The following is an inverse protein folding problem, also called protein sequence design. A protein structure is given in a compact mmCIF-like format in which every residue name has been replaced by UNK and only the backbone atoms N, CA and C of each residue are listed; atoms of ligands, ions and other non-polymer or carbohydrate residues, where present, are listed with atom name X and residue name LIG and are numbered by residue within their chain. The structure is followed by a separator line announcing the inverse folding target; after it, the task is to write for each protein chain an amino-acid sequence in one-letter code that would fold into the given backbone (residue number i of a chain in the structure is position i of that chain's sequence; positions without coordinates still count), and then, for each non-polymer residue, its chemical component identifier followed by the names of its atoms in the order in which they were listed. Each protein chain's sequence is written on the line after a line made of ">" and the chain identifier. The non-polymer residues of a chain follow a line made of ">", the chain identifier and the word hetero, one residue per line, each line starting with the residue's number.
data_IF_453560225826
#
_entry.id   IF_453560225826
#
_cell.length_a   1.000
_cell.length_b   1.000
_cell.length_c   1.000
_cell.angle_alpha   90.00
_cell.angle_beta   90.00
_cell.angle_gamma   90.00
#
_symmetry.space_group_name_H-M   'P 1'
#
loop_
_entity.id
_entity.type
_entity.pdbx_description
1 polymer ?
#
# COMPACT_ATOMS: atom_id res chain seq x y z
N UNK A 1 -21.56 14.41 21.23
CA UNK A 1 -20.54 14.95 21.06
C UNK A 1 -19.30 14.32 20.55
N UNK A 2 -18.89 14.43 18.90
CA UNK A 2 -17.94 13.09 18.53
C UNK A 2 -16.52 13.60 18.53
N UNK A 3 -15.89 14.80 18.85
CA UNK A 3 -14.54 15.08 19.49
C UNK A 3 -14.60 15.88 21.23
N UNK A 4 -13.35 15.52 21.42
CA UNK A 4 -13.14 16.44 22.63
C UNK A 4 -12.86 17.75 22.81
N UNK A 5 -11.80 18.35 21.35
CA UNK A 5 -12.14 19.77 21.75
C UNK A 5 -13.06 20.34 21.46
N UNK A 6 -14.25 19.98 20.63
CA UNK A 6 -15.03 20.47 20.56
C UNK A 6 -15.99 20.63 21.58
N UNK A 7 -15.99 19.84 22.69
CA UNK A 7 -16.83 19.99 23.76
C UNK A 7 -16.10 20.60 25.14
N UNK A 8 -15.07 20.43 25.16
CA UNK A 8 -13.76 21.45 25.63
C UNK A 8 -13.81 22.99 25.34
N UNK A 9 -13.95 23.32 24.15
CA UNK A 9 -14.19 24.59 23.54
C UNK A 9 -15.19 25.14 24.03
N UNK A 10 -16.91 24.24 24.08
CA UNK A 10 -18.21 24.70 24.55
C UNK A 10 -18.61 25.35 26.13
N UNK A 11 -16.93 24.48 26.61
CA UNK A 11 -17.11 24.87 28.12
C UNK A 11 -16.53 26.15 28.38
N UNK A 12 -15.53 26.97 27.59
CA UNK A 12 -14.57 27.95 27.89
C UNK A 12 -15.39 29.11 27.91
N UNK A 13 -15.50 29.78 28.64
CA UNK A 13 -16.40 31.02 28.36
C UNK A 13 -16.16 32.08 27.03
N UNK A 14 -16.53 32.74 26.48
CA UNK A 14 -16.39 33.57 24.99
C UNK A 14 -16.53 34.87 25.65
N UNK A 15 -15.18 35.62 25.27
CA UNK A 15 -15.05 37.21 25.34
C UNK A 15 -16.26 37.78 24.82
N UNK A 16 -16.51 39.24 25.41
CA UNK A 16 -17.66 39.92 25.33
C UNK A 16 -17.62 40.06 23.95
N UNK A 17 -16.41 40.37 23.24
CA UNK A 17 -16.58 41.51 21.75
C UNK A 17 -16.23 40.09 20.72
N UNK A 18 -16.59 39.02 20.46
CA UNK A 18 -16.63 37.87 19.86
C UNK A 18 -17.22 38.12 18.67
N UNK A 19 -16.94 37.71 17.40
CA UNK A 19 -17.93 38.37 16.14
C UNK A 19 -19.02 36.83 16.67
N UNK A 20 -20.21 37.23 16.02
CA UNK A 20 -21.43 36.56 16.15
C UNK A 20 -22.13 36.36 14.42
N UNK A 21 -22.25 34.71 14.27
CA UNK A 21 -23.28 35.03 13.13
C UNK A 21 -24.47 34.41 13.49
N UNK A 22 -26.05 34.22 13.43
CA UNK A 22 -27.06 34.20 13.88
C UNK A 22 -27.34 33.51 15.35
N UNK A 23 -26.64 34.45 15.74
CA UNK A 23 -26.97 34.48 17.26
C UNK A 23 -25.41 33.60 18.04
N UNK A 24 -24.74 32.87 17.28
CA UNK A 24 -23.98 32.10 17.88
C UNK A 24 -22.20 32.77 17.49
N UNK A 25 -21.30 32.23 18.84
CA UNK A 25 -19.70 32.80 18.32
C UNK A 25 -19.08 32.24 17.15
N UNK A 26 -18.31 32.92 16.67
CA UNK A 26 -17.87 32.73 15.72
C UNK A 26 -16.56 32.39 15.93
N UNK A 27 -16.31 30.99 15.73
CA UNK A 27 -14.83 29.97 15.96
C UNK A 27 -14.09 29.77 14.76
N UNK A 28 -12.61 30.66 14.66
CA UNK A 28 -11.81 30.48 14.05
C UNK A 28 -10.68 29.18 13.65
N UNK A 29 -11.40 28.59 12.92
CA UNK A 29 -10.25 27.26 12.71
C UNK A 29 -8.90 27.20 11.56
N UNK A 30 -8.13 27.75 12.05
CA UNK A 30 -7.13 28.37 11.23
C UNK A 30 -6.11 27.31 10.90
N UNK A 31 -6.36 27.24 9.64
CA UNK A 31 -5.00 26.12 9.03
C UNK A 31 -6.12 25.06 8.16
N UNK A 32 -7.54 24.88 8.19
CA UNK A 32 -8.52 23.89 8.30
C UNK A 32 -8.47 24.24 6.43
N UNK A 33 -9.15 23.34 5.45
CA UNK A 33 -9.49 23.84 4.36
C UNK A 33 -11.32 23.67 4.27
N UNK A 34 -12.08 24.45 4.06
CA UNK A 34 -13.35 23.94 3.95
C UNK A 34 -13.54 22.69 3.18
N UNK A 35 -12.88 22.12 2.48
CA UNK A 35 -13.06 20.96 1.88
C UNK A 35 -13.15 19.68 2.89
N UNK A 36 -12.13 19.71 3.52
CA UNK A 36 -11.88 18.93 5.12
C UNK A 36 -13.17 19.01 5.76
N UNK A 37 -13.64 19.52 6.24
CA UNK A 37 -14.42 19.97 7.18
C UNK A 37 -16.13 19.64 6.46
N UNK A 38 -15.98 20.00 4.87
CA UNK A 38 -16.96 19.49 4.22
C UNK A 38 -16.91 17.77 3.65
N UNK A 39 -16.07 17.11 3.78
CA UNK A 39 -15.80 15.40 3.74
C UNK A 39 -16.31 15.78 5.36
N UNK A 40 -15.56 15.57 6.60
CA UNK A 40 -15.42 14.91 7.57
C UNK A 40 -17.32 15.19 7.65
N UNK A 41 -17.66 16.29 7.82
CA UNK A 41 -19.48 16.54 8.33
C UNK A 41 -20.06 15.56 7.96
N UNK A 42 -20.00 15.54 6.32
CA UNK A 42 -20.73 14.74 5.78
C UNK A 42 -21.08 13.14 6.29
N UNK A 43 -19.57 12.82 6.32
CA UNK A 43 -19.26 11.32 7.18
C UNK A 43 -19.64 11.41 8.24
N UNK A 44 -19.76 12.15 9.46
CA UNK A 44 -20.15 12.53 10.78
C UNK A 44 -21.60 12.30 10.85
N UNK A 45 -22.25 12.92 10.01
CA UNK A 45 -23.83 13.31 10.18
C UNK A 45 -24.70 13.01 8.72
N UNK A 46 -25.76 12.27 9.08
CA UNK A 46 -26.39 12.34 10.66
C UNK A 46 -26.01 11.10 11.49
N UNK A 47 -25.64 9.82 10.51
CA UNK A 47 -25.46 8.61 11.20
C UNK A 47 -24.09 8.20 11.31
N UNK A 48 -22.93 8.67 11.26
CA UNK A 48 -21.71 8.80 11.08
C UNK A 48 -21.10 7.85 9.78
N UNK A 49 -20.09 7.56 9.65
CA UNK A 49 -19.49 6.64 8.05
C UNK A 49 -20.61 5.60 7.74
N UNK A 50 -21.14 5.41 6.80
CA UNK A 50 -22.09 4.94 6.10
C UNK A 50 -21.65 3.74 5.72
N UNK A 51 -21.89 2.58 5.84
CA UNK A 51 -21.56 0.68 4.74
C UNK A 51 -21.31 1.36 3.43
N UNK A 52 -21.71 3.02 3.15
CA UNK A 52 -20.38 3.00 1.46
C UNK A 52 -19.17 3.11 2.46
N UNK A 53 -18.29 2.47 0.97
CA UNK A 53 -17.04 2.87 0.71
C UNK A 53 -16.26 3.86 0.46
N UNK A 54 -15.64 4.55 1.89
CA UNK A 54 -15.49 6.06 1.68
C UNK A 54 -14.07 5.86 0.67
N UNK A 55 -13.85 7.28 -0.11
CA UNK A 55 -12.90 7.60 -0.90
C UNK A 55 -11.65 7.74 -0.13
N UNK A 56 -10.42 7.61 -0.89
CA UNK A 56 -8.99 8.13 -0.17
C UNK A 56 -9.28 9.84 0.41
N UNK A 57 -9.72 10.86 -0.54
CA UNK A 57 -10.14 12.14 0.01
C UNK A 57 -11.02 12.13 1.25
N UNK A 58 -11.70 11.58 1.31
CA UNK A 58 -12.47 11.35 2.56
C UNK A 58 -11.89 10.86 4.08
N UNK A 59 -11.20 9.71 3.63
CA UNK A 59 -10.11 9.52 4.67
C UNK A 59 -9.17 9.96 5.20
N UNK A 60 -8.29 10.91 3.85
CA UNK A 60 -7.55 11.87 4.19
C UNK A 60 -8.09 12.82 4.90
N UNK A 61 -9.23 13.94 4.97
CA UNK A 61 -10.06 14.82 5.54
C UNK A 61 -9.97 14.46 6.57
N UNK A 62 -11.17 13.28 7.00
CA UNK A 62 -11.32 12.63 8.40
C UNK A 62 -9.36 12.15 9.01
N UNK A 63 -8.62 11.62 8.83
CA UNK A 63 -7.30 11.29 9.54
C UNK A 63 -6.90 12.72 9.73
N UNK A 64 -6.58 14.03 9.31
CA UNK A 64 -6.11 15.22 9.35
C UNK A 64 -6.81 16.02 10.25
N UNK A 65 -8.30 16.24 10.24
CA UNK A 65 -9.59 16.63 11.28
C UNK A 65 -9.45 16.14 12.62
N UNK A 66 -9.19 14.64 12.44
CA UNK A 66 -9.30 14.24 13.89
C UNK A 66 -8.35 14.21 14.31
N UNK A 67 -7.06 14.11 14.18
CA UNK A 67 -5.79 14.14 14.60
C UNK A 67 -5.58 15.54 14.97
N UNK A 68 -6.10 16.56 14.63
CA UNK A 68 -6.33 18.13 14.98
C UNK A 68 -7.18 18.25 15.86
N UNK A 69 -8.46 17.80 16.24
CA UNK A 69 -9.47 18.17 16.76
C UNK A 69 -10.15 16.38 17.79
N UNK A 70 -9.29 15.58 17.76
CA UNK A 70 -9.47 14.50 18.57
C UNK A 70 -11.10 13.95 17.97
N UNK A 71 -11.11 13.16 16.88
CA UNK A 71 -12.32 12.83 16.85
C UNK A 71 -12.28 10.73 16.77
N UNK A 72 -11.87 9.97 17.42
CA UNK A 72 -11.10 9.16 18.02
C UNK A 72 -11.95 7.19 17.37
N UNK A 73 -12.92 7.45 17.11
CA UNK A 73 -14.00 6.81 16.47
C UNK A 73 -13.81 6.17 14.96
N UNK A 74 -13.84 8.34 14.37
CA UNK A 74 -13.64 8.61 13.34
C UNK A 74 -11.97 8.09 12.65
N UNK A 75 -11.21 8.52 13.38
CA UNK A 75 -9.55 7.95 13.25
C UNK A 75 -9.40 6.78 13.48
N UNK A 76 -10.01 5.62 14.10
CA UNK A 76 -9.56 4.49 14.42
C UNK A 76 -9.91 3.63 13.11
N UNK A 77 -11.40 3.55 12.59
CA UNK A 77 -12.25 3.48 11.51
C UNK A 77 -11.42 3.80 10.16
N UNK A 78 -10.81 4.91 10.33
CA UNK A 78 -10.18 5.32 8.83
C UNK A 78 -8.84 4.55 9.12
N UNK A 79 -8.26 4.73 9.72
CA UNK A 79 -6.88 3.87 9.98
C UNK A 79 -7.52 2.29 9.95
N UNK A 80 -8.24 1.48 10.39
CA UNK A 80 -8.30 0.27 10.06
C UNK A 80 -8.86 0.52 8.80
N UNK A 81 -9.26 1.15 8.23
CA UNK A 81 -9.57 0.64 6.64
C UNK A 81 -8.36 0.52 5.75
N UNK A 82 -7.49 1.29 6.04
CA UNK A 82 -6.10 1.79 5.60
C UNK A 82 -5.21 0.66 5.64
N UNK A 83 -5.36 0.11 6.65
CA UNK A 83 -4.33 -1.14 6.84
C UNK A 83 -5.38 -2.49 6.77
N UNK A 84 -6.21 -2.07 6.59
CA UNK A 84 -7.58 -3.02 5.53
C UNK A 84 -6.71 -3.40 3.99
N UNK A 85 -7.02 -2.26 3.25
CA UNK A 85 -6.38 -2.20 1.71
C UNK A 85 -4.84 -2.71 1.70
N UNK A 86 -4.06 -1.92 2.74
CA UNK A 86 -2.29 -2.10 2.87
C UNK A 86 -2.27 -3.43 3.79
N UNK A 87 -1.83 -4.09 3.56
CA UNK A 87 -1.86 -5.06 4.99
C UNK A 87 -0.40 -4.99 5.39
N UNK A 88 0.10 -5.70 6.36
CA UNK A 88 1.61 -6.09 6.50
C UNK A 88 1.58 -6.93 6.00
N UNK A 89 0.80 -8.10 6.20
CA UNK A 89 1.27 -9.79 5.72
C UNK A 89 0.63 -10.40 4.04
N UNK A 90 1.56 -10.77 3.94
CA UNK A 90 1.47 -11.62 2.67
C UNK A 90 -0.02 -12.50 2.71
N UNK A 91 -0.21 -13.16 3.85
CA UNK A 91 -1.37 -13.93 3.87
C UNK A 91 -3.12 -12.76 3.98
N UNK A 92 -2.79 -11.86 4.46
CA UNK A 92 -3.66 -10.86 4.49
C UNK A 92 -3.74 -10.24 2.86
N UNK A 93 -2.68 -10.21 2.24
CA UNK A 93 -2.94 -9.61 1.10
C UNK A 93 -3.52 -10.25 0.19
N UNK A 94 -2.95 -11.85 0.17
CA UNK A 94 -3.21 -12.71 -0.49
C UNK A 94 -5.14 -12.98 -0.41
N UNK A 95 -5.44 -12.87 0.57
CA UNK A 95 -6.93 -13.05 0.87
C UNK A 95 -8.14 -11.52 0.67
N UNK A 96 -6.85 -10.38 -0.14
CA UNK A 96 -7.89 -9.60 -0.46
C UNK A 96 -7.99 -9.88 -2.09
N UNK A 97 -9.21 -10.03 -2.59
CA UNK A 97 -9.98 -9.92 -3.75
C UNK A 97 -10.29 -8.88 -4.87
N UNK A 98 -10.18 -7.81 -4.04
CA UNK A 98 -10.61 -6.38 -4.93
C UNK A 98 -10.45 -5.21 -3.81
N UNK A 99 -10.18 -4.22 -3.87
CA UNK A 99 -10.31 -3.30 -2.97
C UNK A 99 -11.93 -2.72 -2.16
N UNK A 100 -12.03 -3.24 -1.21
CA UNK A 100 -13.14 -2.95 -0.32
C UNK A 100 -13.97 -2.15 1.08
N UNK A 101 -12.22 -1.69 1.44
CA UNK A 101 -12.41 -0.96 2.33
C UNK A 101 -11.91 1.02 1.76
N UNK A 102 -11.65 0.96 0.68
CA UNK A 102 -11.52 2.21 0.20
C UNK A 102 -12.08 2.54 -0.91
N UNK A 103 -12.90 3.25 -2.06
CA UNK A 103 -13.58 3.31 -3.06
C UNK A 103 -12.55 3.36 -3.93
N UNK A 104 -12.70 2.92 -5.37
CA UNK A 104 -11.52 3.69 -6.28
C UNK A 104 -10.71 2.35 -6.95
N UNK A 105 -10.21 2.40 -7.96
CA UNK A 105 -8.69 1.57 -8.46
C UNK A 105 -7.53 1.75 -7.24
N UNK A 106 -7.18 1.26 -6.92
CA UNK A 106 -5.54 1.16 -6.91
C UNK A 106 -4.97 1.21 -8.11
N UNK A 107 -4.64 2.88 -8.49
CA UNK A 107 -3.86 3.46 -9.44
C UNK A 107 -2.92 4.27 -8.33
N UNK A 108 -1.36 4.59 -9.28
CA UNK A 108 -0.22 5.18 -9.01
C UNK A 108 -0.95 6.39 -8.24
N UNK A 109 -1.76 7.07 -8.54
CA UNK A 109 -1.95 8.04 -8.02
C UNK A 109 -2.56 8.08 -6.61
N UNK A 110 -3.54 7.23 -6.32
CA UNK A 110 -3.65 6.93 -4.93
C UNK A 110 -2.90 6.25 -3.89
N UNK A 111 -2.01 5.68 -4.61
CA UNK A 111 -0.59 5.11 -3.93
C UNK A 111 0.19 6.34 -3.19
N UNK A 112 0.70 7.31 -4.47
CA UNK A 112 1.50 8.46 -3.78
C UNK A 112 0.74 9.36 -2.86
N UNK A 113 -0.47 9.50 -3.18
CA UNK A 113 -1.47 10.72 -2.13
C UNK A 113 -1.42 9.53 -0.95
N UNK A 114 -1.27 8.28 -0.82
CA UNK A 114 -1.47 7.75 0.41
C UNK A 114 -0.28 8.13 1.63
N UNK A 115 0.95 7.76 0.47
CA UNK A 115 2.53 7.71 1.19
C UNK A 115 2.05 9.05 1.64
N UNK A 116 2.15 9.71 0.93
CA UNK A 116 1.93 11.77 1.64
C UNK A 116 1.05 11.44 2.94
N UNK A 117 0.13 11.15 3.06
CA UNK A 117 -1.04 11.40 3.84
C UNK A 117 -0.49 10.19 5.35
N UNK A 118 -0.01 9.08 4.60
CA UNK A 118 0.87 7.72 5.40
C UNK A 118 1.96 8.51 6.23
N UNK A 119 2.44 9.90 5.79
CA UNK A 119 3.46 10.62 6.63
C UNK A 119 3.11 11.42 7.37
N UNK A 120 2.24 11.66 6.93
CA UNK A 120 1.34 13.37 7.53
C UNK A 120 0.88 12.80 8.45
N UNK A 121 0.30 11.55 9.33
CA UNK A 121 -0.69 11.46 9.98
C UNK A 121 0.13 10.31 10.78
N UNK A 122 1.08 9.64 10.59
CA UNK A 122 1.68 8.95 11.03
C UNK A 122 1.29 7.48 11.17
N UNK A 123 0.76 7.05 9.60
CA UNK A 123 0.22 5.46 9.47
C UNK A 123 1.63 4.86 8.72
N UNK A 124 2.75 4.65 9.35
CA UNK A 124 3.64 4.09 8.78
C UNK A 124 3.59 2.60 7.86
N UNK A 125 2.98 2.00 8.67
CA UNK A 125 2.84 0.12 8.68
C UNK A 125 2.39 0.00 7.04
N UNK A 126 1.05 0.74 6.47
CA UNK A 126 0.88 1.13 4.99
C UNK A 126 2.18 1.61 3.83
N UNK A 127 3.22 1.99 4.24
CA UNK A 127 3.94 2.16 3.31
C UNK A 127 4.76 1.25 2.26
N UNK A 128 4.92 0.72 3.10
CA UNK A 128 5.88 -0.81 2.48
C UNK A 128 5.14 -1.52 1.13
N UNK A 129 3.72 -1.22 1.28
CA UNK A 129 2.64 -2.07 0.01
C UNK A 129 2.78 -0.97 -0.74
N UNK A 130 2.30 0.38 -0.26
CA UNK A 130 2.07 1.57 -0.95
C UNK A 130 3.29 1.34 -2.30
N UNK A 131 4.52 2.01 -1.56
CA UNK A 131 5.73 2.06 -2.77
C UNK A 131 5.50 0.56 -3.30
N UNK A 132 5.49 -0.29 -3.21
CA UNK A 132 5.86 -1.78 -3.70
C UNK A 132 4.61 -1.62 -4.83
N UNK A 133 3.54 -1.45 -4.90
CA UNK A 133 2.55 -1.25 -6.28
C UNK A 133 2.81 -0.05 -6.87
N UNK A 134 3.04 1.15 -6.51
CA UNK A 134 3.63 2.25 -7.45
C UNK A 134 5.10 1.62 -8.28
N UNK A 135 6.04 1.61 -7.92
CA UNK A 135 6.90 0.74 -8.85
C UNK A 135 6.69 -0.88 -9.37
N UNK A 136 5.69 -1.31 -9.03
CA UNK A 136 5.25 -2.24 -10.39
C UNK A 136 4.50 -1.93 -11.27
N UNK A 137 4.03 -0.65 -11.03
CA UNK A 137 3.52 0.32 -12.58
C UNK A 137 4.43 0.99 -13.00
N UNK A 138 4.37 1.84 -14.18
CA UNK A 138 5.38 2.58 -14.87
C UNK A 138 5.96 3.45 -13.74
N UNK A 139 7.12 2.94 -13.88
CA UNK A 139 7.95 3.93 -12.91
C UNK A 139 8.22 5.67 -13.62
N UNK A 140 8.32 5.55 -14.68
CA UNK A 140 8.31 7.27 -15.61
C UNK A 140 7.46 7.76 -15.40
N UNK A 141 5.78 7.42 -15.03
CA UNK A 141 4.67 8.25 -14.82
C UNK A 141 4.76 8.64 -13.41
N UNK A 142 5.51 7.71 -12.23
CA UNK A 142 5.36 8.02 -11.30
C UNK A 142 6.51 9.42 -11.08
N UNK A 143 7.54 8.93 -11.63
CA UNK A 143 8.46 10.31 -11.63
C UNK A 143 8.10 11.54 -12.59
N UNK A 144 7.12 11.26 -13.45
CA UNK A 144 6.73 12.40 -13.99
C UNK A 144 5.37 12.86 -13.28
N UNK A 145 4.69 12.29 -12.12
CA UNK A 145 3.49 12.70 -11.58
C UNK A 145 3.66 14.31 -11.20
N UNK A 146 2.75 14.68 -11.51
CA UNK A 146 2.37 16.27 -11.04
C UNK A 146 2.23 15.96 -9.10
N UNK A 147 1.68 15.09 -9.17
CA UNK A 147 1.18 14.18 -7.24
C UNK A 147 2.62 14.19 -6.60
N UNK A 148 2.30 15.24 -5.80
CA UNK A 148 3.65 15.85 -4.58
C UNK A 148 4.07 14.62 -3.77
N UNK A 149 4.67 13.83 -4.17
CA UNK A 149 5.60 13.05 -3.38
C UNK A 149 6.95 14.05 -3.22
N UNK A 150 7.41 13.48 -1.71
CA UNK A 150 8.48 14.33 -1.56
C UNK A 150 9.76 13.74 -2.27
N UNK A 151 10.58 14.69 -2.12
CA UNK A 151 12.45 14.15 -3.16
C UNK A 151 13.08 12.99 -2.30
N UNK A 152 12.54 12.94 -1.08
CA UNK A 152 13.11 11.44 -0.38
C UNK A 152 12.24 10.18 -1.15
N UNK A 153 10.70 10.32 -0.98
CA UNK A 153 10.17 9.44 -1.50
C UNK A 153 9.63 8.92 -2.90
N UNK A 154 10.14 9.70 -3.77
CA UNK A 154 11.15 9.94 -5.13
C UNK A 154 12.39 8.57 -5.49
N UNK A 155 13.00 9.35 -4.21
CA UNK A 155 14.29 8.54 -4.12
C UNK A 155 14.24 7.28 -3.61
N UNK A 156 13.05 6.60 -2.86
CA UNK A 156 12.55 5.54 -2.14
C UNK A 156 12.52 4.95 -3.01
N UNK A 157 11.06 5.10 -3.84
CA UNK A 157 10.50 4.83 -5.28
C UNK A 157 12.35 3.69 -6.06
N UNK A 158 12.55 4.88 -6.40
CA UNK A 158 13.93 4.35 -7.32
C UNK A 158 14.43 3.46 -6.58
N UNK A 159 15.09 3.43 -6.27
CA UNK A 159 16.16 2.89 -5.28
C UNK A 159 15.42 1.48 -4.46
N UNK A 160 14.23 1.50 -4.46
CA UNK A 160 13.65 0.40 -3.82
C UNK A 160 13.16 -0.54 -5.43
N UNK A 161 12.78 -0.07 -6.25
CA UNK A 161 12.61 -0.65 -8.12
C UNK A 161 13.77 -1.28 -8.35
N UNK A 162 15.11 -1.04 -7.98
CA UNK A 162 16.45 -1.53 -8.24
C UNK A 162 16.32 -2.61 -6.75
N UNK A 163 16.37 -2.43 -5.93
CA UNK A 163 16.16 -3.49 -4.61
C UNK A 163 15.27 -4.72 -4.14
N UNK A 164 14.03 -4.33 -5.39
CA UNK A 164 13.55 -5.45 -5.61
C UNK A 164 13.40 -6.02 -6.89
N UNK A 165 14.05 -5.53 -7.97
CA UNK A 165 14.79 -6.15 -8.90
C UNK A 165 15.40 -7.81 -8.68
N UNK A 166 16.54 -6.76 -7.81
CA UNK A 166 17.90 -7.95 -7.60
C UNK A 166 17.23 -8.53 -6.40
N UNK A 167 16.44 -8.45 -5.45
CA UNK A 167 15.82 -9.38 -4.32
C UNK A 167 15.12 -10.58 -5.42
N UNK A 168 13.82 -9.88 -6.20
CA UNK A 168 13.30 -10.80 -7.13
C UNK A 168 14.10 -12.26 -7.30
N UNK A 169 15.08 -11.68 -8.28
CA UNK A 169 16.18 -12.50 -9.07
C UNK A 169 16.79 -13.96 -8.24
N UNK A 170 16.47 -13.36 -7.28
CA UNK A 170 17.67 -14.42 -6.33
C UNK A 170 16.57 -15.25 -5.22
N UNK A 171 14.87 -14.89 -5.12
CA UNK A 171 14.10 -15.35 -4.63
C UNK A 171 12.99 -15.66 -5.63
N UNK A 172 11.78 -14.71 -5.62
CA UNK A 172 10.61 -15.14 -6.81
C UNK A 172 10.57 -15.52 -7.54
N UNK A 173 11.89 -14.83 -8.35
CA UNK A 173 11.94 -15.29 -9.83
C UNK A 173 13.21 -16.50 -9.65
N UNK A 174 13.98 -17.16 -8.51
CA UNK A 174 14.75 -17.75 -8.38
C UNK A 174 14.38 -19.10 -9.27
N UNK A 175 13.35 -19.79 -8.84
CA UNK A 175 12.93 -21.46 -9.85
C UNK A 175 13.22 -20.60 -11.48
N UNK A 176 13.63 -19.99 -12.03
CA UNK A 176 14.16 -19.67 -13.84
C UNK A 176 15.21 -20.19 -14.16
N UNK A 177 16.38 -20.05 -12.97
CA UNK A 177 17.36 -20.95 -12.88
C UNK A 177 18.81 -19.39 -13.39
N UNK A 178 18.64 -18.33 -13.38
CA UNK A 178 19.00 -17.22 -13.85
C UNK A 178 20.25 -17.11 -13.19
N UNK A 179 21.29 -17.74 -13.00
CA UNK A 179 22.47 -17.06 -12.46
C UNK A 179 22.68 -18.17 -10.67
N UNK A 180 21.77 -19.30 -10.86
CA UNK A 180 22.11 -20.01 -9.82
C UNK A 180 21.92 -21.88 -10.05
N UNK A 181 22.42 -22.49 -9.45
CA UNK A 181 21.70 -23.87 -9.81
C UNK A 181 20.06 -24.06 -9.83
N UNK A 182 19.86 -24.50 -11.32
CA UNK A 182 18.19 -24.56 -11.61
C UNK A 182 18.22 -26.00 -11.00
N UNK A 183 16.62 -25.00 -10.73
CA UNK A 183 16.26 -26.68 -9.71
C UNK A 183 15.15 -27.41 -10.49
N UNK A 184 14.84 -26.99 -12.25
CA UNK A 184 14.32 -27.40 -13.11
C UNK A 184 15.50 -28.14 -14.10
N UNK A 185 15.77 -29.29 -14.27
CA UNK A 185 13.88 -30.31 -13.87
C UNK A 185 14.42 -30.74 -12.40
N UNK A 186 13.35 -31.10 -11.86
CA UNK A 186 13.38 -31.83 -10.28
C UNK A 186 14.18 -33.39 -10.44
N UNK A 187 13.89 -33.83 -9.08
CA UNK A 187 14.34 -35.12 -9.49
C UNK A 187 13.59 -36.19 -9.70
N UNK A 188 11.93 -35.72 -9.89
CA UNK A 188 10.97 -36.38 -9.91
C UNK A 188 10.10 -36.15 -11.48
N UNK A 189 11.23 -35.60 -11.95
CA UNK A 189 10.63 -34.73 -13.63
C UNK A 189 10.63 -36.22 -14.37
N UNK A 190 9.49 -35.99 -15.08
CA UNK A 190 8.25 -36.65 -16.30
C UNK A 190 9.19 -36.20 -17.76
N UNK A 191 9.58 -34.96 -17.99
CA UNK A 191 10.07 -34.61 -19.26
C UNK A 191 11.83 -33.85 -18.87
N UNK A 192 12.50 -34.80 -18.54
CA UNK A 192 13.91 -33.68 -18.35
C UNK A 192 14.54 -33.03 -19.47
N UNK A 193 13.77 -33.16 -20.79
CA UNK A 193 14.58 -32.45 -21.74
C UNK A 193 14.10 -31.14 -21.87
N UNK A 194 12.41 -31.34 -22.06
CA UNK A 194 11.14 -30.55 -22.09
C UNK A 194 11.04 -29.18 -21.21
N UNK A 195 10.93 -29.45 -19.97
CA UNK A 195 10.63 -28.95 -19.02
C UNK A 195 12.09 -27.55 -18.57
N UNK A 196 13.35 -27.79 -18.55
CA UNK A 196 14.13 -26.99 -18.40
C UNK A 196 14.11 -25.97 -19.95
N UNK A 197 13.48 -26.81 -21.23
CA UNK A 197 13.71 -25.91 -22.28
C UNK A 197 12.15 -24.68 -22.08
N UNK A 198 11.05 -24.99 -21.55
CA UNK A 198 10.36 -24.52 -20.90
C UNK A 198 10.28 -23.39 -20.28
N UNK A 199 11.09 -23.56 -19.10
CA UNK A 199 11.83 -22.68 -17.91
C UNK A 199 12.62 -21.93 -18.68
N UNK A 200 13.63 -22.19 -19.85
CA UNK A 200 13.97 -21.07 -20.70
C UNK A 200 13.28 -20.13 -21.79
N UNK A 201 12.12 -20.57 -22.42
CA UNK A 201 11.28 -19.83 -22.54
C UNK A 201 10.32 -18.87 -21.70
N UNK A 202 10.03 -19.16 -20.56
CA UNK A 202 9.62 -18.45 -19.69
C UNK A 202 10.16 -17.71 -19.46
N UNK A 203 11.81 -17.60 -18.75
CA UNK A 203 12.73 -17.06 -18.65
C UNK A 203 12.44 -15.90 -19.55
N UNK A 204 12.40 -16.48 -21.12
CA UNK A 204 13.49 -15.15 -21.92
C UNK A 204 12.00 -14.38 -22.17
N UNK A 205 10.55 -14.75 -21.89
CA UNK A 205 9.10 -13.92 -22.02
C UNK A 205 9.32 -12.95 -21.14
N UNK A 206 9.61 -13.64 -19.83
CA UNK A 206 9.54 -12.31 -18.69
C UNK A 206 10.22 -11.36 -18.84
N UNK A 207 11.31 -11.65 -19.16
CA UNK A 207 12.96 -10.99 -18.94
C UNK A 207 12.67 -9.97 -19.95
N UNK A 208 11.82 -9.92 -21.07
CA UNK A 208 11.83 -9.08 -22.33
C UNK A 208 10.94 -7.75 -21.75
N UNK A 209 10.41 -7.87 -20.94
CA UNK A 209 9.82 -6.73 -20.50
C UNK A 209 10.70 -5.10 -20.36
N UNK A 210 10.46 -4.31 -20.91
CA UNK A 210 11.25 -3.09 -20.62
C UNK A 210 10.13 -1.87 -20.22
N UNK A 211 10.32 -1.51 -19.08
CA UNK A 211 11.45 -1.87 -18.19
C UNK A 211 10.94 -3.18 -17.49
N UNK A 212 12.39 -4.23 -17.00
CA UNK A 212 11.87 -5.31 -16.85
C UNK A 212 10.33 -5.34 -15.16
N UNK A 213 9.34 -6.59 -15.41
CA UNK A 213 8.19 -6.51 -14.84
C UNK A 213 8.48 -7.04 -12.94
N UNK A 214 8.39 -6.26 -12.35
CA UNK A 214 8.21 -6.47 -10.99
C UNK A 214 7.01 -7.60 -10.61
N UNK A 215 7.63 -8.34 -10.24
CA UNK A 215 6.38 -9.62 -9.43
C UNK A 215 6.45 -9.97 -8.38
N UNK A 216 6.70 -9.15 -7.33
CA UNK A 216 7.04 -9.38 -6.00
C UNK A 216 5.47 -9.56 -4.76
N UNK A 217 4.75 -8.40 -5.22
CA UNK A 217 3.27 -8.82 -4.65
C UNK A 217 2.34 -10.01 -5.69
N UNK A 218 2.83 -10.15 -6.80
CA UNK A 218 1.90 -10.85 -7.77
C UNK A 218 1.70 -12.31 -7.49
N UNK A 219 0.75 -12.89 -7.79
CA UNK A 219 0.82 -14.41 -7.60
C UNK A 219 1.22 -15.33 -9.16
N UNK A 220 1.50 -16.04 -8.71
CA UNK A 220 1.67 -17.26 -9.90
C UNK A 220 1.24 -17.07 -11.24
N UNK A 221 1.89 -16.98 -12.43
CA UNK A 221 0.60 -17.21 -13.67
C UNK A 221 0.40 -18.73 -13.86
N UNK A 222 -0.85 -18.77 -14.31
CA UNK A 222 -1.33 -19.92 -14.37
C UNK A 222 -0.83 -20.05 -16.13
N UNK A 223 -0.63 -19.87 -16.66
CA UNK A 223 -0.19 -19.79 -18.03
C UNK A 223 1.39 -20.92 -17.65
N UNK A 224 2.08 -20.17 -16.66
CA UNK A 224 3.62 -20.73 -16.82
C UNK A 224 3.04 -22.68 -16.48
N UNK A 225 2.12 -23.31 -16.21
CA UNK A 225 1.43 -24.62 -15.61
C UNK A 225 1.75 -25.29 -16.89
N UNK A 226 1.25 -24.87 -17.87
CA UNK A 226 0.85 -25.18 -19.47
C UNK A 226 2.40 -26.33 -19.92
N UNK A 227 3.48 -25.62 -19.42
CA UNK A 227 4.99 -25.54 -20.14
C UNK A 227 5.73 -26.69 -19.45
N UNK A 228 6.07 -27.41 -18.21
CA UNK A 228 6.18 -27.77 -17.39
C UNK A 228 4.76 -29.12 -16.74
N UNK A 229 5.84 -30.44 -16.52
CA UNK A 229 5.51 -31.68 -16.48
C UNK A 229 4.64 -31.34 -14.66
N UNK A 230 3.88 -31.86 -14.18
CA UNK A 230 3.57 -31.65 -12.92
C UNK A 230 4.32 -31.76 -11.62
N UNK A 231 5.11 -32.39 -12.03
CA UNK A 231 6.29 -32.59 -10.55
C UNK A 231 7.72 -31.18 -10.62
N UNK A 232 8.17 -30.64 -11.72
CA UNK A 232 8.49 -29.37 -11.93
C UNK A 232 7.84 -28.17 -12.04
N UNK A 233 6.73 -28.51 -12.02
CA UNK A 233 5.32 -27.22 -11.87
C UNK A 233 5.64 -26.77 -10.37
N UNK A 234 5.37 -27.50 -9.84
CA UNK A 234 5.09 -28.10 -7.74
C UNK A 234 6.22 -27.60 -7.22
N UNK A 235 7.14 -27.79 -8.04
CA UNK A 235 8.33 -27.31 -7.87
C UNK A 235 9.01 -25.79 -7.83
N UNK A 236 8.06 -25.03 -9.09
CA UNK A 236 8.81 -24.33 -9.53
C UNK A 236 7.63 -23.14 -8.27
N UNK A 237 6.62 -23.65 -8.51
CA UNK A 237 5.46 -22.93 -8.01
C UNK A 237 5.86 -22.90 -5.54
N UNK A 238 6.38 -23.94 -5.33
CA UNK A 238 7.01 -23.96 -3.82
C UNK A 238 8.35 -23.00 -3.71
N UNK A 239 8.88 -23.16 -4.89
CA UNK A 239 9.94 -21.85 -5.04
C UNK A 239 9.42 -20.38 -4.79
N UNK A 240 8.71 -19.77 -6.18
CA UNK A 240 7.82 -18.79 -6.13
C UNK A 240 7.09 -18.49 -5.11
N UNK A 241 6.59 -19.09 -4.15
CA UNK A 241 5.38 -18.82 -2.93
C UNK A 241 6.67 -18.47 -1.91
N UNK A 242 7.70 -19.18 -1.70
CA UNK A 242 8.38 -19.32 -0.39
C UNK A 242 9.35 -17.81 -0.98
N UNK A 243 9.69 -17.70 -2.39
CA UNK A 243 10.26 -16.30 -2.42
C UNK A 243 9.67 -14.91 -2.55
N UNK A 244 8.06 -15.26 -3.03
CA UNK A 244 7.47 -14.01 -2.44
C UNK A 244 7.20 -14.07 -0.87
N UNK A 245 7.00 -14.61 0.26
CA UNK A 245 7.47 -14.46 1.05
C UNK A 245 8.32 -14.09 1.80
N UNK A 246 9.83 -14.42 1.06
CA UNK A 246 11.23 -13.80 1.57
C UNK A 246 10.63 -12.29 1.02
N UNK A 247 10.54 -12.17 0.25
CA UNK A 247 10.26 -10.64 -0.80
C UNK A 247 9.73 -9.81 0.00
N UNK A 248 8.39 -10.29 0.68
CA UNK A 248 7.26 -9.58 1.44
C UNK A 248 7.95 -9.14 3.13
N UNK A 249 8.92 -10.28 3.46
CA UNK A 249 9.58 -9.94 4.93
C UNK A 249 10.60 -8.48 4.61
N UNK A 250 11.46 -8.44 3.19
CA UNK A 250 12.11 -7.62 2.75
C UNK A 250 11.45 -6.00 2.52
N UNK A 251 10.63 -6.22 2.20
CA UNK A 251 9.51 -5.10 1.25
C UNK A 251 10.45 -3.63 2.43
N UNK A 252 10.08 -3.55 3.62
CA UNK A 252 10.11 -2.22 3.64
C UNK A 252 11.60 -2.13 3.61
N UNK A 253 12.80 -2.81 3.96
CA UNK A 253 13.97 -2.50 4.13
C UNK A 253 14.32 -2.44 2.27
N UNK A 254 13.99 -2.62 1.50
CA UNK A 254 13.76 -2.21 -0.09
C UNK A 254 14.02 -0.77 -0.08
N UNK A 255 12.80 -0.22 0.39
CA UNK A 255 12.51 0.98 0.62
C UNK A 255 13.15 2.02 1.59
N UNK A 256 14.38 1.33 2.06
CA UNK A 256 15.19 2.40 3.18
C UNK A 256 14.27 2.44 4.29
N UNK A 257 13.04 1.52 4.61
CA UNK A 257 11.99 1.61 5.75
C UNK A 257 12.21 0.99 6.90
N UNK A 258 12.14 1.05 7.95
CA UNK A 258 12.35 0.30 9.30
C UNK A 258 11.64 -1.23 8.97
N UNK A 259 12.36 -2.06 10.06
CA UNK A 259 11.18 -3.33 10.03
C UNK A 259 9.50 -3.12 10.08
N UNK A 260 8.84 -4.51 9.70
CA UNK A 260 7.24 -4.42 9.76
C UNK A 260 6.94 -4.19 11.54
N UNK A 261 7.47 -4.82 12.29
CA UNK A 261 7.32 -5.19 13.84
C UNK A 261 7.48 -3.20 14.12
N UNK A 262 8.30 -2.43 13.72
CA UNK A 262 8.78 -1.09 14.12
C UNK A 262 7.69 -0.41 13.61
N UNK A 263 7.61 -0.46 12.34
CA UNK A 263 6.19 0.64 11.31
C UNK A 263 5.25 0.34 11.95
N UNK A 264 4.92 -0.69 12.65
CA UNK A 264 2.91 -1.31 13.36
C UNK A 264 3.95 0.17 14.72
N UNK A 265 4.64 -0.41 15.70
CA UNK A 265 4.85 0.25 16.84
C UNK A 265 4.39 2.26 16.36
N UNK A 266 5.67 2.59 15.28
CA UNK A 266 5.19 3.91 15.38
C UNK A 266 4.04 4.56 14.34
N UNK A 267 3.28 3.67 13.96
CA UNK A 267 1.60 4.18 13.92
C UNK A 267 1.13 4.72 14.51
N UNK A 268 0.55 5.95 14.42
CA UNK A 268 -0.47 6.60 15.18
C UNK A 268 -1.73 5.65 15.02
N UNK A 269 -2.14 6.10 16.67
CA UNK A 269 -3.68 4.97 17.19
C UNK A 269 -4.58 6.15 17.62
#
# INVERSE_FOLDING_TARGET
>A
MHSSVFRDMFTIPLPSDEAMVEGCAVVVLQGDTVRDWCLLLRAVFPKGLPDEVPSIDVIAAILRLSKKYDFPIFRKNCVDRLKGEFPASLEEYDDLDDWTYISGNCDGNVCMLLISLAREIGVYSVLPLSFALIVQEDMLEVLRSDVALSSDDRLACLTGYFNLLKLQSTTTMAWLGLGSKSHIPCSNCLQPSKCPAAVKEIALKTLKSNPPELRVTRRWLEEWDKEMCRHCRKTAKDIYDTGRDTCWTQLPAAFGLPSWEELKSMDFE
#
